data_IF_978569768605
#
_entry.id   IF_978569768605
#
_cell.length_a   1.000
_cell.length_b   1.000
_cell.length_c   1.000
_cell.angle_alpha   90.00
_cell.angle_beta   90.00
_cell.angle_gamma   90.00
#
_symmetry.space_group_name_H-M   'P 1'
#
loop_
_entity.id
_entity.type
_entity.pdbx_description
1 polymer ?
#
# COMPACT_ATOMS: atom_id res chain seq x y z
N UNK A 1 1.12 -18.03 9.45
CA UNK A 1 1.21 -17.72 8.30
C UNK A 1 1.71 -16.13 7.79
N UNK A 2 2.77 -16.02 7.22
CA UNK A 2 2.86 -14.43 7.06
C UNK A 2 1.88 -13.61 6.60
N UNK A 3 1.79 -12.54 7.33
CA UNK A 3 0.56 -11.79 7.01
C UNK A 3 0.81 -10.84 6.06
N UNK A 4 0.28 -10.34 4.89
CA UNK A 4 0.84 -9.30 4.10
C UNK A 4 0.33 -8.10 4.44
N UNK A 5 1.09 -7.03 4.75
CA UNK A 5 -0.17 -5.92 5.20
C UNK A 5 -0.22 -4.55 3.22
N UNK A 6 -0.94 -4.70 2.91
CA UNK A 6 -1.29 -3.51 2.11
C UNK A 6 -1.49 -2.27 1.71
N UNK A 7 -1.00 -1.31 1.86
CA UNK A 7 -1.62 0.61 1.87
C UNK A 7 -1.34 0.93 0.78
N UNK A 8 -1.62 0.47 -0.69
CA UNK A 8 -1.55 0.91 -2.01
C UNK A 8 -2.69 0.06 -2.68
N UNK A 9 -2.50 -0.26 -3.94
CA UNK A 9 -3.63 -0.49 -4.89
C UNK A 9 -3.86 -1.84 -4.42
N UNK A 10 -3.37 -2.78 -3.52
CA UNK A 10 -3.26 -4.26 -3.40
C UNK A 10 -4.62 -3.88 -2.18
N UNK A 11 -4.83 -3.25 -1.28
CA UNK A 11 -6.03 -3.15 -0.45
C UNK A 11 -7.03 -3.09 -1.39
N UNK A 12 -7.65 -2.75 -2.88
CA UNK A 12 -8.74 -3.42 -3.67
C UNK A 12 -8.55 -5.13 -3.86
N UNK A 13 -9.64 -5.74 -3.25
CA UNK A 13 -9.51 -6.57 -3.33
C UNK A 13 -9.66 -7.82 -4.95
N UNK A 14 -10.17 -6.53 -5.47
CA UNK A 14 -10.41 -7.39 -6.98
C UNK A 14 -9.20 -7.30 -7.26
N UNK A 15 -7.89 -6.46 -7.75
CA UNK A 15 -6.63 -6.78 -7.92
C UNK A 15 -5.80 -7.85 -7.02
N UNK A 16 -6.24 -7.90 -6.04
CA UNK A 16 -5.29 -8.81 -4.59
C UNK A 16 -6.15 -10.68 -5.45
N UNK A 17 -7.03 -10.39 -5.72
CA UNK A 17 -7.54 -11.76 -6.34
C UNK A 17 -6.80 -12.51 -7.37
N UNK A 18 -7.04 -10.88 -8.61
CA UNK A 18 -6.10 -11.27 -9.26
C UNK A 18 -4.57 -11.71 -9.17
N UNK A 19 -3.76 -11.13 -8.17
CA UNK A 19 -2.61 -11.22 -8.16
C UNK A 19 -1.77 -12.39 -7.16
N UNK A 20 -2.61 -12.52 -6.40
CA UNK A 20 -2.93 -13.65 -4.95
C UNK A 20 -3.79 -14.42 -4.63
N UNK A 21 -4.73 -15.59 -6.04
CA UNK A 21 -5.70 -15.90 -5.81
C UNK A 21 -6.19 -17.11 -4.51
N UNK A 22 -5.22 -17.43 -4.28
CA UNK A 22 -5.15 -18.24 -2.63
C UNK A 22 -4.81 -17.64 -1.16
N UNK A 23 -5.05 -15.98 -1.53
CA UNK A 23 -4.57 -15.67 0.02
C UNK A 23 -5.48 -14.52 -0.31
N UNK A 24 -6.54 -15.32 0.85
CA UNK A 24 -7.88 -14.30 1.50
C UNK A 24 -8.04 -12.89 2.64
N UNK A 25 -8.06 -12.02 2.49
CA UNK A 25 -8.29 -11.29 3.17
C UNK A 25 -8.61 -11.70 4.67
N UNK A 26 -7.63 -10.94 5.87
CA UNK A 26 -7.13 -11.35 7.24
C UNK A 26 -7.77 -10.01 7.81
N UNK A 27 -8.23 -9.37 7.52
CA UNK A 27 -8.78 -7.94 8.54
C UNK A 27 -8.02 -6.74 8.21
N UNK A 28 -8.05 -5.79 8.84
CA UNK A 28 -7.84 -4.74 8.61
C UNK A 28 -7.18 -3.87 9.76
N UNK A 29 -5.96 -2.78 9.84
CA UNK A 29 -5.44 -2.55 10.85
C UNK A 29 -4.40 -1.02 10.80
N UNK A 30 -3.91 -0.76 11.66
CA UNK A 30 -3.21 0.70 11.38
C UNK A 30 -1.53 0.27 11.59
N UNK A 31 -0.81 1.02 10.72
CA UNK A 31 0.63 1.46 11.00
C UNK A 31 0.69 2.49 11.51
N UNK A 32 1.03 2.24 13.09
CA UNK A 32 1.31 3.73 14.18
C UNK A 32 2.79 4.29 13.96
N UNK A 33 2.81 5.19 14.03
CA UNK A 33 4.33 5.99 13.76
C UNK A 33 4.75 6.05 12.04
N UNK A 34 4.03 5.98 11.27
CA UNK A 34 4.45 5.59 9.99
C UNK A 34 2.99 6.84 9.13
N UNK A 35 4.05 7.40 8.04
CA UNK A 35 2.74 7.88 7.11
C UNK A 35 2.84 7.79 5.68
N UNK A 36 1.52 7.25 5.05
CA UNK A 36 1.86 7.49 3.39
C UNK A 36 2.58 8.27 2.71
N UNK A 37 3.45 7.94 2.30
CA UNK A 37 4.32 8.89 1.00
C UNK A 37 4.00 8.57 -0.12
N UNK A 38 4.93 9.07 -1.36
CA UNK A 38 5.21 8.79 -2.56
C UNK A 38 6.84 8.90 -3.09
N UNK A 39 7.39 8.34 -3.79
CA UNK A 39 8.62 8.25 -4.10
C UNK A 39 8.90 7.64 -5.65
N UNK A 40 9.98 7.71 -6.19
CA UNK A 40 10.24 6.87 -7.40
C UNK A 40 9.79 7.43 -8.37
N UNK A 41 9.39 9.13 -8.27
CA UNK A 41 8.87 9.61 -9.80
C UNK A 41 9.36 9.30 -11.22
N UNK A 42 10.82 9.14 -11.25
CA UNK A 42 11.77 8.67 -12.40
C UNK A 42 11.61 7.04 -13.04
N UNK A 43 10.96 6.29 -11.90
CA UNK A 43 11.38 4.81 -12.38
C UNK A 43 9.71 4.50 -13.24
N UNK A 44 8.50 5.50 -12.98
CA UNK A 44 7.77 4.99 -13.94
C UNK A 44 6.87 5.92 -14.68
N UNK A 45 6.20 5.87 -15.43
CA UNK A 45 5.84 7.27 -16.65
C UNK A 45 4.21 7.65 -15.68
N UNK A 46 3.74 6.92 -14.72
CA UNK A 46 2.49 6.99 -13.91
C UNK A 46 2.63 8.03 -13.32
N UNK A 47 4.01 8.40 -12.76
CA UNK A 47 4.29 9.36 -12.04
C UNK A 47 4.75 8.86 -10.39
N UNK A 48 5.36 9.48 -9.47
CA UNK A 48 5.35 8.28 -8.02
C UNK A 48 4.21 7.80 -7.42
N UNK A 49 4.84 6.33 -6.97
CA UNK A 49 4.43 5.16 -6.26
C UNK A 49 4.37 5.33 -4.97
N UNK A 50 3.06 4.85 -3.85
CA UNK A 50 3.08 4.82 -3.21
C UNK A 50 4.00 4.41 -2.26
N UNK A 51 4.56 5.25 -0.97
CA UNK A 51 5.44 4.10 -0.14
C UNK A 51 5.29 4.62 1.34
N UNK A 52 5.81 3.98 2.38
CA UNK A 52 5.40 4.70 3.46
C UNK A 52 7.05 4.94 4.21
N UNK A 53 6.86 6.05 4.94
CA UNK A 53 8.15 6.32 5.94
C UNK A 53 7.81 6.81 7.87
N UNK A 54 9.06 6.41 8.48
CA UNK A 54 8.34 6.67 9.74
C UNK A 54 8.02 8.00 9.89
N UNK A 55 7.14 8.02 10.90
CA UNK A 55 6.36 9.68 10.97
C UNK A 55 5.86 9.41 12.62
N UNK A 56 6.34 9.43 13.78
CA UNK A 56 5.63 9.12 15.09
C UNK A 56 4.33 10.00 15.55
N UNK A 57 3.51 11.11 14.36
CA UNK A 57 2.37 10.97 14.92
C UNK A 57 1.48 10.96 13.74
N UNK A 58 1.64 9.96 12.89
CA UNK A 58 1.05 9.37 11.85
C UNK A 58 0.61 8.01 12.00
N UNK A 59 -0.45 7.56 11.08
CA UNK A 59 -0.82 6.46 10.56
C UNK A 59 -1.13 5.96 9.26
N UNK A 60 -0.52 4.77 9.08
CA UNK A 60 -1.18 4.62 7.25
C UNK A 60 -2.31 3.58 7.86
N UNK A 61 -3.58 3.14 7.24
CA UNK A 61 -4.29 2.34 7.01
C UNK A 61 -3.77 1.39 6.31
N UNK A 62 -4.33 -0.04 6.65
CA UNK A 62 -3.74 -1.53 5.97
C UNK A 62 -4.91 -2.72 6.04
N UNK A 63 -5.06 -2.92 4.41
CA UNK A 63 -5.63 -4.32 4.51
C UNK A 63 -4.60 -5.26 5.09
N UNK A 64 -4.73 -6.51 5.33
CA UNK A 64 -4.29 -7.39 6.13
C UNK A 64 -4.62 -8.92 5.19
N UNK A 65 -4.06 -9.56 4.44
CA UNK A 65 -3.88 -10.98 3.52
C UNK A 65 -2.88 -11.75 4.23
N UNK A 66 -3.69 -13.37 4.30
CA UNK A 66 -2.86 -14.12 4.80
C UNK A 66 -2.01 -14.62 2.77
N UNK A 67 -1.02 -14.59 3.13
CA UNK A 67 -0.32 -14.30 1.55
C UNK A 67 0.17 -16.38 1.67
N UNK A 68 -0.20 -16.94 1.03
CA UNK A 68 0.73 -18.52 0.73
C UNK A 68 2.08 -18.11 0.15
N UNK A 69 3.07 -19.03 0.05
CA UNK A 69 3.99 -18.83 -0.25
C UNK A 69 4.19 -18.71 -1.98
N UNK A 70 3.39 -19.35 -2.31
CA UNK A 70 2.76 -19.37 -4.02
C UNK A 70 2.63 -17.88 -4.87
N UNK A 71 1.70 -17.02 -3.55
CA UNK A 71 1.12 -16.01 -4.20
C UNK A 71 2.34 -14.86 -3.42
N UNK A 72 2.88 -15.36 -2.60
CA UNK A 72 3.89 -14.07 -2.30
C UNK A 72 5.04 -13.98 -3.75
N UNK A 73 5.58 -15.40 -4.04
CA UNK A 73 5.97 -15.10 -5.65
C UNK A 73 5.74 -14.31 -6.60
N UNK A 74 4.33 -14.51 -6.68
CA UNK A 74 3.69 -13.51 -7.86
C UNK A 74 3.59 -12.17 -7.74
N UNK A 75 3.26 -11.70 -6.06
CA UNK A 75 3.50 -10.46 -5.57
C UNK A 75 4.89 -9.82 -5.85
N UNK A 76 5.92 -10.55 -5.69
CA UNK A 76 7.39 -10.16 -5.81
C UNK A 76 7.26 -10.08 -7.59
N UNK A 77 6.72 -10.29 -8.18
CA UNK A 77 7.48 -10.67 -9.81
C UNK A 77 6.33 -9.24 -9.94
N UNK A 78 5.08 -8.97 -9.43
CA UNK A 78 4.21 -7.75 -9.56
C UNK A 78 4.66 -6.19 -9.50
N UNK A 79 5.61 -6.80 -7.89
CA UNK A 79 5.85 -5.27 -7.73
C UNK A 79 6.97 -4.86 -7.79
N UNK A 80 7.79 -5.48 -8.90
CA UNK A 80 8.83 -5.65 -9.35
C UNK A 80 10.22 -6.05 -8.82
N UNK A 81 9.86 -6.83 -8.09
CA UNK A 81 10.99 -7.34 -6.86
C UNK A 81 12.49 -7.77 -8.00
N UNK A 82 12.68 -8.47 -9.60
CA UNK A 82 13.30 -8.27 -10.59
C UNK A 82 14.18 -7.07 -10.72
N UNK A 83 13.29 -6.38 -10.73
CA UNK A 83 14.13 -4.80 -10.66
C UNK A 83 14.56 -4.25 -9.57
N UNK A 84 14.43 -4.51 -8.16
CA UNK A 84 14.51 -4.06 -7.34
C UNK A 84 13.70 -2.74 -6.48
N UNK A 85 12.54 -2.75 -7.26
CA UNK A 85 12.08 -1.52 -7.02
C UNK A 85 11.66 -1.39 -5.42
N UNK A 86 11.11 -2.62 -4.95
CA UNK A 86 10.44 -2.67 -3.55
C UNK A 86 11.87 -3.37 -2.30
N UNK A 87 11.72 -2.88 -1.35
CA UNK A 87 12.23 -3.99 -0.43
C UNK A 87 11.07 -4.32 0.71
N UNK A 88 10.90 -5.79 0.84
CA UNK A 88 10.30 -6.14 2.01
C UNK A 88 10.71 -5.67 3.54
N UNK A 89 10.06 -5.23 3.89
CA UNK A 89 9.96 -4.81 5.73
C UNK A 89 9.02 -5.85 6.07
N UNK A 90 9.03 -5.81 7.53
CA UNK A 90 8.10 -6.48 8.70
C UNK A 90 8.07 -5.20 9.55
N UNK A 91 6.76 -5.22 9.68
CA UNK A 91 6.20 -4.13 11.06
C UNK A 91 4.91 -4.38 11.68
N UNK A 92 4.71 -3.83 12.58
CA UNK A 92 3.68 -4.08 13.75
C UNK A 92 2.40 -3.29 13.36
N UNK A 93 1.57 -4.08 13.00
CA UNK A 93 -0.09 -3.82 12.81
C UNK A 93 -0.95 -3.93 14.00
N UNK A 94 -1.29 -2.54 14.26
CA UNK A 94 -2.50 -2.71 14.69
C UNK A 94 -3.80 -2.67 14.95
N UNK A 95 -4.30 -4.14 15.18
CA UNK A 95 -5.66 -4.54 14.62
C UNK A 95 -6.61 -4.85 15.99
N UNK A 96 -7.67 -4.81 15.48
CA UNK A 96 -8.83 -4.57 16.81
C UNK A 96 -8.71 -5.60 17.49
N UNK A 97 -7.91 -7.18 16.96
CA UNK A 97 -7.28 -8.34 17.99
C UNK A 97 -5.78 -8.16 18.87
N UNK A 98 -5.02 -6.75 18.68
CA UNK A 98 -4.29 -6.86 19.19
C UNK A 98 -2.73 -6.52 17.73
N UNK A 99 -1.73 -6.61 18.31
CA UNK A 99 -0.77 -6.52 17.21
C UNK A 99 -0.57 -7.36 16.49
N UNK A 100 -0.12 -7.70 15.39
CA UNK A 100 -0.01 -8.81 14.70
C UNK A 100 1.47 -8.27 13.63
N UNK A 101 2.07 -9.23 13.59
CA UNK A 101 3.81 -8.77 12.34
C UNK A 101 3.19 -9.23 11.26
N UNK A 102 3.26 -8.07 10.11
CA UNK A 102 2.88 -8.07 8.85
C UNK A 102 4.32 -8.03 8.22
N UNK A 103 4.79 -8.27 7.15
CA UNK A 103 5.27 -8.06 5.61
C UNK A 103 4.81 -6.82 5.10
N UNK A 104 5.76 -5.89 4.38
CA UNK A 104 4.98 -5.00 3.88
C UNK A 104 5.89 -4.51 2.53
N UNK A 105 6.11 -4.22 0.93
CA UNK A 105 6.93 -3.70 0.12
C UNK A 105 6.58 -2.12 0.50
N UNK A 106 8.07 -2.09 0.42
CA UNK A 106 8.46 -0.57 0.41
C UNK A 106 9.45 -0.16 -0.56
N UNK A 107 9.19 1.01 -1.21
CA UNK A 107 9.62 2.00 -2.36
C UNK A 107 11.11 1.56 -1.79
N UNK A 108 12.73 1.61 -2.54
CA UNK A 108 13.56 1.69 -2.66
C UNK A 108 14.12 2.76 -3.36
N UNK A 109 13.69 3.84 -3.08
CA UNK A 109 13.74 5.17 -3.84
C UNK A 109 14.06 6.52 -2.89
N UNK A 110 13.94 7.66 -3.30
CA UNK A 110 13.78 8.35 -2.63
C UNK A 110 12.55 9.08 -2.36
N UNK A 111 12.60 9.52 -1.55
CA UNK A 111 10.68 10.35 -1.12
C UNK A 111 10.60 11.75 -1.84
N UNK A 112 9.42 11.93 -2.31
CA UNK A 112 9.17 12.98 -3.09
C UNK A 112 8.42 12.46 -4.56
N UNK A 113 8.10 13.58 -5.45
CA UNK A 113 7.18 13.14 -6.30
C UNK A 113 5.90 13.51 -6.12
N UNK A 114 5.10 13.18 -7.46
CA UNK A 114 3.57 13.77 -7.46
C UNK A 114 3.17 12.42 -7.92
N UNK A 115 2.21 11.77 -7.09
CA UNK A 115 1.42 10.91 -7.65
C UNK A 115 0.38 11.55 -8.81
N UNK A 116 0.13 9.93 -9.96
CA UNK A 116 -0.99 11.02 -10.94
C UNK A 116 -2.48 10.75 -9.90
N UNK A 117 -3.36 11.77 -10.29
CA UNK A 117 -4.76 12.27 -10.01
C UNK A 117 -5.57 10.20 -10.22
N UNK A 118 -5.30 9.68 -11.16
CA UNK A 118 -5.69 8.44 -11.57
C UNK A 118 -5.09 7.26 -10.56
N UNK A 119 -4.21 7.52 -9.81
CA UNK A 119 -3.60 6.61 -8.89
C UNK A 119 -3.90 6.82 -7.77
N UNK A 120 -4.07 8.16 -7.26
CA UNK A 120 -4.89 9.29 -5.98
C UNK A 120 -6.21 8.27 -6.17
N UNK A 121 -7.01 8.21 -7.21
CA UNK A 121 -8.51 7.90 -7.42
C UNK A 121 -8.37 6.32 -6.75
N UNK A 122 -7.89 5.52 -7.36
CA UNK A 122 -7.83 4.01 -7.23
C UNK A 122 -7.53 3.78 -5.42
N UNK A 123 -6.14 4.33 -5.30
CA UNK A 123 -5.52 4.38 -4.24
C UNK A 123 -6.75 4.48 -3.01
N UNK A 124 -7.89 6.12 -3.11
CA UNK A 124 -8.73 6.02 -2.17
C UNK A 124 -10.12 4.91 -2.40
N UNK A 125 -10.09 4.43 -3.32
CA UNK A 125 -11.17 3.83 -3.36
C UNK A 125 -10.78 2.62 -3.09
N UNK A 126 -9.81 1.90 -3.39
CA UNK A 126 -9.35 0.66 -2.52
C UNK A 126 -9.14 1.12 -0.85
N UNK A 127 -9.21 2.20 -0.84
CA UNK A 127 -8.54 2.52 1.20
C UNK A 127 -10.73 2.37 1.94
N UNK A 128 -11.48 2.71 0.92
CA UNK A 128 -13.08 2.99 1.23
C UNK A 128 -13.64 1.81 0.99
N UNK A 129 -13.51 0.67 -0.02
CA UNK A 129 -13.86 -0.16 -0.14
C UNK A 129 -13.53 -1.48 0.75
N UNK A 130 -12.26 -1.01 1.55
CA UNK A 130 -11.99 -1.89 2.49
C UNK A 130 -11.89 -1.63 4.44
N UNK A 131 -12.97 -0.57 4.20
CA UNK A 131 -13.36 0.03 5.36
C UNK A 131 -12.55 1.42 6.23
N UNK A 132 -11.64 1.99 5.18
CA UNK A 132 -11.08 3.10 5.93
C UNK A 132 -12.09 3.91 6.64
N UNK A 133 -11.79 4.66 7.32
CA UNK A 133 -12.32 5.98 7.90
C UNK A 133 -12.53 7.15 7.08
N UNK A 134 -13.51 7.89 6.71
CA UNK A 134 -13.67 8.38 5.66
C UNK A 134 -12.85 9.77 6.13
N UNK A 135 -12.60 10.46 6.93
CA UNK A 135 -11.35 11.43 7.21
C UNK A 135 -10.24 10.90 6.40
N UNK A 136 -9.41 9.64 6.68
CA UNK A 136 -8.37 9.22 5.85
C UNK A 136 -8.36 9.04 4.40
N UNK A 137 -9.74 8.71 3.80
CA UNK A 137 -10.12 8.74 2.39
C UNK A 137 -10.44 9.85 2.24
N UNK A 138 -10.73 10.51 2.62
CA UNK A 138 -10.76 12.28 1.77
C UNK A 138 -9.17 12.72 2.18
N UNK A 139 -8.46 12.87 2.88
CA UNK A 139 -7.10 12.76 2.89
C UNK A 139 -6.31 12.34 2.12
N UNK A 140 -6.63 10.94 1.69
CA UNK A 140 -5.86 10.26 0.34
C UNK A 140 -6.38 11.38 -1.14
N UNK A 141 -7.76 11.86 -1.05
CA UNK A 141 -8.53 12.31 -2.34
C UNK A 141 -7.78 13.24 -2.04
N UNK A 142 -7.07 14.17 -1.66
CA UNK A 142 -6.72 16.07 -1.30
C UNK A 142 -5.48 15.84 -1.38
N UNK A 143 -4.71 14.69 -1.24
CA UNK A 143 -3.26 15.06 -1.55
C UNK A 143 -2.94 15.31 -3.20
N UNK A 144 -1.81 16.57 -2.94
CA UNK A 144 -1.17 17.17 -4.21
C UNK A 144 -1.27 15.77 -5.25
N UNK A 145 -1.47 15.87 -6.60
CA UNK A 145 -1.16 14.90 -7.60
C UNK A 145 -0.96 16.04 -8.81
N UNK A 146 0.13 15.28 -9.85
CA UNK A 146 0.11 16.07 -11.02
C UNK A 146 -0.82 16.01 -11.70
N UNK A 147 -1.76 16.98 -12.20
CA UNK A 147 -2.21 17.55 -13.01
C UNK A 147 -2.11 16.83 -14.67
N UNK A 148 -2.72 15.35 -14.70
CA UNK A 148 -2.96 15.22 -16.38
C UNK A 148 -4.24 15.93 -16.36
N UNK A 149 -4.18 16.97 -17.57
CA UNK A 149 -5.19 17.34 -18.05
C UNK A 149 -4.64 18.85 -19.28
N UNK A 150 -5.50 18.46 -20.27
CA UNK A 150 -5.93 17.84 -21.48
C UNK A 150 -5.06 16.84 -22.03
#
# INVERSE_FOLDING_TARGET
MPLYAAYGSNMDPTQMTERAPHSPMAGTGWLEGWRLTFGGEDLNWEGALATIVEDPGSRVFVVLYDVTPLDESRLDQWEGGELGLHNKIRLRVQTMDGSALAWLYVLDAYEGGLPSARYLGVLADAAEAAGAPADYVDDLRTRPCKRIGP
#
